data_IF_597599598980
#
_entry.id   IF_597599598980
#
_cell.length_a   1.000
_cell.length_b   1.000
_cell.length_c   1.000
_cell.angle_alpha   90.00
_cell.angle_beta   90.00
_cell.angle_gamma   90.00
#
_symmetry.space_group_name_H-M   'P 1'
#
loop_
_entity.id
_entity.type
_entity.pdbx_description
1 polymer ?
#
# COMPACT_ATOMS: atom_id res chain seq x y z
N UNK A 1 4.88 -0.79 18.31
CA UNK A 1 3.87 -1.44 17.18
C UNK A 1 3.48 -1.19 16.54
N UNK A 2 3.97 -0.41 14.60
CA UNK A 2 3.64 0.54 14.19
C UNK A 2 2.05 -0.57 13.43
N UNK A 3 0.74 -0.18 13.25
CA UNK A 3 -0.04 -0.73 12.69
C UNK A 3 0.02 -0.79 11.04
N UNK A 4 -0.72 -1.61 10.75
CA UNK A 4 -0.89 -1.71 9.07
C UNK A 4 -1.36 -0.34 8.65
N UNK A 5 -2.55 0.15 9.31
CA UNK A 5 -3.22 1.12 9.49
C UNK A 5 -1.98 2.47 9.05
N UNK A 6 -1.41 2.69 10.27
CA UNK A 6 -0.66 3.89 10.38
C UNK A 6 0.32 3.81 9.13
N UNK A 7 1.01 2.97 8.91
CA UNK A 7 1.71 2.96 7.89
C UNK A 7 1.02 3.16 6.56
N UNK A 8 -0.23 3.68 6.58
CA UNK A 8 -1.12 3.93 5.07
C UNK A 8 -1.81 5.44 5.44
N UNK A 9 -1.74 5.51 6.70
CA UNK A 9 -1.94 6.71 6.99
C UNK A 9 -0.87 8.19 6.57
N UNK A 10 -0.03 8.30 6.64
CA UNK A 10 1.37 8.77 5.95
C UNK A 10 1.64 8.69 4.46
N UNK A 11 0.68 7.73 4.11
CA UNK A 11 0.83 7.71 2.12
C UNK A 11 -0.75 7.98 1.58
N UNK A 12 -1.59 7.78 2.05
CA UNK A 12 -3.28 8.28 1.85
C UNK A 12 -3.32 9.53 1.94
N UNK A 13 -4.00 10.07 1.28
CA UNK A 13 -4.75 11.67 1.78
C UNK A 13 -5.47 11.64 2.35
N UNK A 14 -4.98 12.66 3.70
CA UNK A 14 -5.90 13.28 4.58
C UNK A 14 -7.05 13.82 3.99
N UNK A 15 -8.50 13.98 4.65
CA UNK A 15 -9.32 14.70 3.84
C UNK A 15 -8.72 16.31 3.88
N UNK A 16 -7.76 17.08 4.11
CA UNK A 16 -7.35 18.23 3.54
C UNK A 16 -7.30 18.02 2.59
N UNK A 17 -6.38 17.16 1.69
CA UNK A 17 -5.58 17.59 0.67
C UNK A 17 -7.04 17.02 -0.22
N UNK A 18 -8.33 16.18 -0.54
CA UNK A 18 -8.61 15.53 -1.63
C UNK A 18 -10.15 15.93 -1.24
N UNK A 19 -10.39 17.20 -0.53
CA UNK A 19 -11.99 17.23 0.31
C UNK A 19 -13.07 16.89 -0.93
N UNK A 20 -12.69 16.84 -2.27
CA UNK A 20 -13.71 16.23 -3.38
C UNK A 20 -13.87 14.87 -4.42
N UNK A 21 -12.70 13.95 -3.22
CA UNK A 21 -12.64 12.66 -3.73
C UNK A 21 -13.37 11.54 -2.51
N UNK A 22 -14.61 10.85 -3.17
CA UNK A 22 -14.53 9.80 -1.83
C UNK A 22 -13.79 8.60 -2.00
N UNK A 23 -13.92 7.58 -0.68
CA UNK A 23 -13.24 6.64 -0.70
C UNK A 23 -13.35 5.97 -1.99
N UNK A 24 -14.68 5.29 -2.46
CA UNK A 24 -14.28 4.65 -3.61
C UNK A 24 -13.47 5.41 -4.75
N UNK A 25 -13.21 6.19 -4.91
CA UNK A 25 -12.71 6.97 -6.18
C UNK A 25 -10.83 6.40 -5.60
N UNK A 26 -10.86 7.05 -4.31
CA UNK A 26 -9.18 6.30 -3.59
C UNK A 26 -8.84 5.28 -3.17
N UNK A 27 -9.89 4.42 -3.25
CA UNK A 27 -10.20 3.11 -3.46
C UNK A 27 -9.87 2.42 -4.93
N UNK A 28 -10.41 2.85 -6.18
CA UNK A 28 -10.07 2.79 -7.16
C UNK A 28 -8.98 3.29 -7.97
N UNK A 29 -7.91 4.05 -8.45
CA UNK A 29 -6.77 4.75 -7.40
C UNK A 29 -5.96 3.53 -7.46
N UNK A 30 -5.79 2.92 -6.12
CA UNK A 30 -5.18 1.92 -5.63
C UNK A 30 -5.12 0.61 -6.28
N UNK A 31 -6.03 0.34 -6.39
CA UNK A 31 -6.47 -0.85 -7.35
C UNK A 31 -5.84 -0.72 -8.63
N UNK A 32 -6.04 0.77 -9.43
CA UNK A 32 -4.74 0.46 -10.84
C UNK A 32 -4.13 0.39 -10.49
N UNK A 33 -3.11 1.17 -9.58
CA UNK A 33 -1.51 0.90 -9.04
C UNK A 33 -1.49 -0.63 -8.93
N UNK A 34 -2.06 -0.95 -8.41
CA UNK A 34 -1.54 -2.67 -7.77
C UNK A 34 -1.80 -3.34 -8.76
N UNK A 35 -2.59 -2.97 -9.51
CA UNK A 35 -3.15 -4.26 -11.03
C UNK A 35 -1.62 -4.00 -11.96
N UNK A 36 -0.61 -2.72 -12.18
CA UNK A 36 0.05 -2.70 -12.18
C UNK A 36 1.68 -3.21 -12.11
N UNK A 37 1.43 -3.82 -10.83
CA UNK A 37 2.47 -4.08 -9.63
C UNK A 37 2.92 -5.91 -10.68
N UNK A 38 4.10 -5.97 -10.88
CA UNK A 38 4.37 -7.69 -10.29
C UNK A 38 3.19 -8.34 -9.46
N UNK A 39 3.28 -9.89 -9.85
CA UNK A 39 2.02 -10.18 -9.02
C UNK A 39 2.44 -10.84 -7.72
N UNK A 40 3.93 -10.61 -7.20
CA UNK A 40 4.45 -10.63 -5.81
C UNK A 40 3.97 -9.58 -5.53
N UNK A 41 4.18 -8.61 -5.68
CA UNK A 41 4.40 -6.91 -4.98
C UNK A 41 2.68 -7.40 -4.72
N UNK A 42 1.83 -7.32 -5.67
CA UNK A 42 0.51 -7.35 -5.43
C UNK A 42 0.25 -7.75 -3.95
N UNK A 43 0.42 -9.42 -4.33
CA UNK A 43 -0.03 -10.24 -2.90
C UNK A 43 0.93 -9.86 -1.62
N UNK A 44 2.06 -9.69 -1.75
CA UNK A 44 2.68 -8.94 -0.46
C UNK A 44 1.66 -7.79 0.15
N UNK A 45 1.58 -7.06 -0.85
CA UNK A 45 0.63 -6.13 -0.23
C UNK A 45 -0.74 -6.38 0.12
N UNK A 46 -1.27 -6.87 -0.17
CA UNK A 46 -2.72 -7.29 -0.04
C UNK A 46 -2.86 -7.52 1.35
N UNK A 47 -1.72 -8.73 1.31
CA UNK A 47 -1.63 -9.85 2.68
C UNK A 47 -1.77 -8.81 3.77
N UNK A 48 -0.41 -7.84 3.27
CA UNK A 48 -0.43 -6.60 4.74
C UNK A 48 -1.38 -6.06 4.93
N UNK A 49 -2.05 -5.42 4.17
CA UNK A 49 -3.32 -3.87 3.80
C UNK A 49 -4.66 -4.35 3.75
N UNK A 50 -4.43 -5.36 3.28
CA UNK A 50 -6.10 -6.15 3.56
C UNK A 50 -6.68 -7.14 4.75
N UNK A 51 -5.31 -7.98 4.64
CA UNK A 51 -5.73 -9.00 5.17
C UNK A 51 -5.20 -8.85 6.31
N UNK A 52 -4.55 -7.70 6.86
CA UNK A 52 -3.82 -7.45 8.18
C UNK A 52 -2.45 -8.56 8.66
N UNK A 53 -1.76 -9.58 7.90
CA UNK A 53 -0.88 -10.05 7.91
C UNK A 53 0.51 -9.45 8.52
N UNK A 54 0.95 -10.34 9.82
CA UNK A 54 2.20 -9.71 10.07
C UNK A 54 3.56 -10.00 9.10
N UNK A 55 4.20 -9.25 8.79
CA UNK A 55 5.16 -9.38 8.26
C UNK A 55 6.26 -10.83 7.98
N UNK A 56 6.38 -11.30 9.34
CA UNK A 56 6.38 -13.00 9.55
C UNK A 56 5.61 -13.78 9.10
N UNK A 57 4.24 -13.50 8.96
CA UNK A 57 3.25 -14.71 8.34
C UNK A 57 3.40 -14.32 6.73
N UNK A 58 3.80 -13.22 6.61
CA UNK A 58 3.57 -12.99 5.05
C UNK A 58 5.25 -14.07 4.61
N UNK A 59 6.17 -13.77 4.97
CA UNK A 59 7.48 -14.35 4.88
C UNK A 59 7.54 -15.80 4.73
N UNK A 60 6.65 -16.63 6.01
CA UNK A 60 6.19 -17.54 5.74
C UNK A 60 5.28 -18.45 4.37
N UNK A 61 4.17 -17.53 4.03
CA UNK A 61 3.47 -17.98 3.00
C UNK A 61 4.22 -17.48 1.13
N UNK A 62 5.16 -16.48 1.45
CA UNK A 62 5.48 -16.22 0.60
C UNK A 62 7.07 -16.69 -0.37
N UNK A 63 7.44 -17.37 1.07
CA UNK A 63 9.22 -18.02 0.88
C UNK A 63 10.05 -16.91 1.05
N UNK A 64 9.90 -15.72 1.71
CA UNK A 64 10.70 -14.90 1.88
C UNK A 64 11.32 -14.70 3.31
N UNK A 65 12.47 -14.17 3.35
CA UNK A 65 12.89 -13.31 5.07
C UNK A 65 11.50 -12.41 5.41
N UNK A 66 11.86 -12.04 6.70
CA UNK A 66 11.22 -10.84 6.44
C UNK A 66 11.60 -9.38 6.40
N UNK A 67 13.28 -9.43 6.66
CA UNK A 67 13.65 -8.33 5.94
C UNK A 67 13.05 -7.79 4.56
N UNK A 68 13.40 -9.05 4.01
CA UNK A 68 12.40 -9.02 2.36
C UNK A 68 11.41 -8.14 1.83
N UNK A 69 10.61 -8.55 2.79
CA UNK A 69 8.97 -8.30 2.94
C UNK A 69 8.55 -6.74 3.50
N UNK A 70 9.48 -6.70 4.47
CA UNK A 70 9.65 -5.32 5.00
C UNK A 70 10.05 -4.38 3.75
N UNK A 71 11.00 -4.55 2.78
CA UNK A 71 11.39 -4.05 1.92
C UNK A 71 10.73 -3.96 1.03
N UNK A 72 10.27 -4.82 0.73
CA UNK A 72 8.97 -4.98 -0.27
C UNK A 72 8.17 -3.69 0.06
N UNK A 73 7.51 -3.71 1.31
CA UNK A 73 6.18 -2.95 1.27
C UNK A 73 6.59 -1.59 1.41
N UNK A 74 7.68 -1.26 2.17
CA UNK A 74 8.62 0.12 1.72
C UNK A 74 8.41 0.84 0.53
N UNK A 75 9.11 -0.25 -0.45
CA UNK A 75 9.82 0.47 -2.04
C UNK A 75 7.89 0.40 -2.10
N UNK A 76 7.11 -0.43 -2.11
CA UNK A 76 5.52 -0.41 -2.89
C UNK A 76 4.95 1.07 -2.51
N UNK A 77 5.23 1.30 -1.21
CA UNK A 77 4.41 2.19 -0.62
C UNK A 77 4.75 3.78 -1.19
N UNK A 78 6.43 3.47 -0.85
CA UNK A 78 6.70 5.06 -1.74
C UNK A 78 6.35 4.58 -3.27
N UNK A 79 6.30 3.96 -3.86
CA UNK A 79 5.59 4.20 -5.36
C UNK A 79 4.41 4.43 -5.40
N UNK A 80 3.60 3.83 -4.28
CA UNK A 80 2.05 4.04 -4.16
C UNK A 80 1.98 5.84 -4.09
N UNK A 81 2.55 6.57 -3.06
CA UNK A 81 2.49 7.47 -2.79
C UNK A 81 2.61 8.50 -3.62
N UNK A 82 3.87 8.29 -4.42
CA UNK A 82 4.17 8.80 -6.24
C UNK A 82 3.21 8.86 -7.24
N UNK A 83 2.47 7.97 -7.09
CA UNK A 83 1.88 7.45 -7.99
C UNK A 83 0.25 8.31 -7.73
N UNK A 84 -0.23 8.09 -6.43
CA UNK A 84 -1.55 9.10 -5.99
C UNK A 84 -0.89 10.63 -5.80
N UNK A 85 0.56 11.29 -6.15
CA UNK A 85 0.94 12.50 -6.00
C UNK A 85 0.37 12.91 -7.54
N UNK A 86 1.04 11.64 -8.73
CA UNK A 86 0.79 12.39 -10.14
C UNK A 86 -0.60 12.74 -10.40
N UNK A 87 -1.53 11.81 -10.11
CA UNK A 87 -3.18 11.71 -10.23
C UNK A 87 -3.88 12.44 -9.70
N UNK A 88 -3.18 13.57 -8.82
CA UNK A 88 -3.59 14.94 -8.41
C UNK A 88 -4.45 14.37 -7.55
N UNK A 89 -3.94 13.40 -6.86
CA UNK A 89 -4.94 12.90 -5.39
C UNK A 89 -3.98 13.09 -4.44
N UNK A 90 -3.14 13.84 -4.32
CA UNK A 90 -2.04 13.85 -2.99
C UNK A 90 -0.93 15.17 -3.54
N UNK A 91 -1.81 16.57 -2.48
CA UNK A 91 -0.26 17.37 -2.90
C UNK A 91 0.88 17.28 -2.42
#
# INVERSE_FOLDING_TARGET
MVMALDELADILPDERYAPSRNDEEIGKSISIFLNKQKEVVRRVFLLKYFYFESNIAIAERCGFTERKVTHMLAHTRAQLKEYLIKEEIYL
#
